data_IF_417371549069
#
_entry.id   IF_417371549069
#
_cell.length_a   1.000
_cell.length_b   1.000
_cell.length_c   1.000
_cell.angle_alpha   90.00
_cell.angle_beta   90.00
_cell.angle_gamma   90.00
#
_symmetry.space_group_name_H-M   'P 1'
#
loop_
_entity.id
_entity.type
_entity.pdbx_description
1 polymer ?
#
# COMPACT_ATOMS: atom_id res chain seq x y z
N UNK A 1 8.33 1.00 -1.00
CA UNK A 1 9.18 1.77 -1.25
C UNK A 1 8.88 2.74 -0.19
N UNK A 2 9.97 4.10 0.19
CA UNK A 2 10.01 4.79 1.47
C UNK A 2 9.60 5.94 0.82
N UNK A 3 8.48 6.46 0.80
CA UNK A 3 7.75 7.83 0.17
C UNK A 3 6.40 7.61 0.63
N UNK A 4 5.35 8.64 0.07
CA UNK A 4 3.78 9.23 0.13
C UNK A 4 3.54 9.74 1.10
N UNK A 5 2.28 9.47 1.86
CA UNK A 5 1.94 10.58 3.02
C UNK A 5 2.28 11.14 4.11
N UNK A 6 3.42 10.06 4.64
CA UNK A 6 3.85 9.35 5.99
C UNK A 6 4.98 8.82 6.11
N UNK A 7 6.07 9.21 4.54
CA UNK A 7 7.41 8.41 4.58
C UNK A 7 7.87 9.67 3.68
N UNK A 8 8.99 9.82 3.50
CA UNK A 8 9.86 10.32 2.81
C UNK A 8 11.59 9.98 3.09
N UNK A 9 12.26 11.06 2.41
CA UNK A 9 14.17 10.34 2.59
C UNK A 9 14.25 11.82 2.67
N UNK A 10 15.30 12.21 4.05
CA UNK A 10 16.10 13.35 3.89
C UNK A 10 17.19 13.20 3.16
N UNK A 11 16.82 14.62 2.39
CA UNK A 11 17.93 14.47 1.41
C UNK A 11 19.45 14.67 1.65
N UNK A 12 19.47 15.53 2.93
CA UNK A 12 21.06 15.80 3.92
C UNK A 12 22.03 13.96 4.32
N UNK A 13 21.14 13.42 4.49
CA UNK A 13 21.39 12.38 5.70
C UNK A 13 21.02 10.58 4.02
N UNK A 14 20.30 11.00 3.36
CA UNK A 14 19.89 10.08 2.90
C UNK A 14 19.24 8.48 3.23
N UNK A 15 18.89 9.46 4.85
CA UNK A 15 18.09 8.07 5.35
C UNK A 15 16.55 8.32 5.51
N UNK A 16 15.60 6.91 5.46
CA UNK A 16 14.34 7.08 5.11
C UNK A 16 13.52 7.43 6.96
N UNK A 17 12.37 8.73 6.57
CA UNK A 17 12.06 9.48 7.52
C UNK A 17 10.52 9.42 7.50
N UNK A 18 9.88 9.97 8.56
CA UNK A 18 8.70 9.84 8.50
C UNK A 18 8.25 10.39 10.12
N UNK A 19 7.19 11.52 10.20
CA UNK A 19 6.52 11.39 11.32
C UNK A 19 6.25 10.57 12.42
N UNK A 20 6.75 10.75 13.69
CA UNK A 20 6.09 9.30 14.55
C UNK A 20 4.66 9.52 14.43
N UNK A 21 3.80 11.08 14.81
CA UNK A 21 2.87 10.98 14.77
C UNK A 21 1.88 10.36 13.88
N UNK A 22 2.40 10.05 12.71
CA UNK A 22 1.64 9.62 11.61
C UNK A 22 1.85 7.88 11.41
N UNK A 23 2.67 7.28 12.19
CA UNK A 23 3.00 5.85 12.28
C UNK A 23 3.25 5.27 11.61
N UNK A 24 4.25 5.61 10.35
CA UNK A 24 5.42 5.20 9.79
C UNK A 24 4.91 4.48 8.48
N UNK A 25 3.54 4.78 7.98
CA UNK A 25 3.23 3.38 7.18
C UNK A 25 2.98 4.09 6.02
N UNK A 26 3.16 2.86 5.04
CA UNK A 26 2.96 3.83 3.60
C UNK A 26 0.97 4.29 3.36
N UNK A 27 1.04 4.92 2.53
CA UNK A 27 -0.04 5.89 2.34
C UNK A 27 0.16 6.53 0.99
N UNK A 28 -0.57 6.13 0.47
CA UNK A 28 -1.04 7.12 -1.30
C UNK A 28 -2.81 7.48 -1.44
N UNK A 29 -2.62 8.58 -1.90
CA UNK A 29 -4.06 9.64 -1.88
C UNK A 29 -4.45 10.27 -3.37
N UNK A 30 -4.58 9.63 -4.25
CA UNK A 30 -4.60 10.56 -5.74
C UNK A 30 -3.27 10.44 -6.12
N UNK A 31 -2.26 9.57 -5.88
CA UNK A 31 -1.07 9.76 -6.29
C UNK A 31 -0.55 9.74 -7.51
N UNK A 32 -1.15 8.49 -8.49
CA UNK A 32 -1.52 8.33 -9.46
C UNK A 32 0.31 8.43 -10.02
N UNK A 33 1.06 7.38 -9.63
CA UNK A 33 2.73 7.57 -9.77
C UNK A 33 2.74 7.17 -11.23
N UNK A 34 3.78 7.68 -12.27
CA UNK A 34 3.72 6.97 -13.46
C UNK A 34 4.97 5.99 -13.54
N UNK A 35 3.83 4.52 -13.32
CA UNK A 35 4.20 3.61 -13.69
C UNK A 35 5.09 3.20 -14.76
N UNK A 36 4.56 3.60 -16.26
CA UNK A 36 4.91 3.16 -17.32
C UNK A 36 6.65 3.87 -17.06
N UNK A 37 7.17 4.94 -16.48
CA UNK A 37 8.69 5.03 -16.55
C UNK A 37 9.00 3.73 -15.54
N UNK A 38 8.14 3.80 -14.06
CA UNK A 38 9.04 3.10 -13.42
C UNK A 38 8.81 1.38 -14.25
N UNK A 39 8.22 0.93 -14.78
CA UNK A 39 8.22 -0.08 -15.98
C UNK A 39 9.76 -0.39 -16.81
N UNK A 40 10.00 0.79 -17.10
CA UNK A 40 10.78 0.86 -18.15
C UNK A 40 12.28 0.55 -17.64
N UNK A 41 12.59 1.11 -15.91
CA UNK A 41 13.11 1.31 -15.36
C UNK A 41 13.44 -0.23 -14.99
N UNK A 42 12.79 -0.73 -14.16
CA UNK A 42 12.99 -1.92 -13.55
C UNK A 42 11.40 -2.59 -12.95
N UNK A 43 11.19 -3.31 -13.98
CA UNK A 43 9.86 -4.19 -14.45
C UNK A 43 9.83 -4.77 -13.15
N UNK A 44 10.26 -6.13 -12.65
CA UNK A 44 10.76 -6.92 -11.12
C UNK A 44 10.54 -5.98 -9.98
N UNK A 45 11.26 -4.71 -9.92
CA UNK A 45 10.43 -3.79 -8.92
C UNK A 45 9.34 -3.72 -8.18
N UNK A 46 8.72 -3.08 -9.94
CA UNK A 46 7.78 -2.03 -9.84
C UNK A 46 6.37 -3.21 -9.50
N UNK A 47 6.56 -4.53 -10.12
CA UNK A 47 5.77 -5.68 -9.86
C UNK A 47 5.56 -5.95 -8.39
N UNK A 48 7.15 -6.01 -7.72
CA UNK A 48 6.91 -6.11 -6.25
C UNK A 48 6.29 -5.07 -5.22
N UNK A 49 6.45 -3.78 -5.74
CA UNK A 49 5.72 -2.94 -5.56
C UNK A 49 4.04 -2.42 -5.45
N UNK A 50 3.30 -2.92 -6.40
CA UNK A 50 2.12 -3.17 -6.95
C UNK A 50 1.68 -4.26 -6.08
N UNK A 51 2.04 -5.32 -5.92
CA UNK A 51 1.47 -6.48 -5.00
C UNK A 51 1.76 -5.96 -3.81
N UNK A 52 3.13 -5.50 -3.16
CA UNK A 52 3.38 -5.46 -2.01
C UNK A 52 2.00 -4.16 -1.31
N UNK A 53 1.84 -3.17 -2.16
CA UNK A 53 0.68 -2.20 -2.04
C UNK A 53 -0.40 -2.84 -1.79
N UNK A 54 -0.82 -3.73 -2.89
CA UNK A 54 -2.12 -4.30 -2.41
C UNK A 54 -2.06 -5.34 -1.21
N UNK A 55 -1.29 -5.85 -1.15
CA UNK A 55 -0.73 -6.92 -0.17
C UNK A 55 -1.20 -6.21 1.47
N UNK A 56 -0.57 -4.57 1.31
CA UNK A 56 -0.30 -3.69 2.53
C UNK A 56 -1.39 -3.65 2.94
N UNK A 57 -2.62 -3.25 1.77
CA UNK A 57 -3.53 -2.14 1.66
C UNK A 57 -5.19 -2.90 1.96
N UNK A 58 -5.02 -4.12 1.56
CA UNK A 58 -6.23 -5.00 1.48
C UNK A 58 -6.31 -5.87 3.08
N UNK A 59 -7.27 -5.86 4.26
CA UNK A 59 -7.13 -6.39 5.34
C UNK A 59 -7.94 -7.77 5.14
N UNK A 60 -9.06 -7.43 4.21
CA UNK A 60 -9.39 -8.50 4.23
C UNK A 60 -9.77 -9.00 2.72
N UNK A 61 -9.14 -9.92 1.85
CA UNK A 61 -9.55 -10.27 0.63
C UNK A 61 -10.79 -10.90 0.41
N UNK A 62 -11.85 -11.69 1.53
CA UNK A 62 -12.93 -12.51 1.42
C UNK A 62 -14.28 -10.98 1.23
N UNK A 63 -13.45 -10.04 1.77
CA UNK A 63 -14.85 -8.92 1.59
C UNK A 63 -14.19 -7.23 0.83
N UNK A 64 -13.25 -7.69 0.33
CA UNK A 64 -12.39 -5.97 -0.42
C UNK A 64 -12.36 -5.43 1.16
N UNK A 65 -12.17 -5.86 2.06
CA UNK A 65 -11.95 -4.34 3.26
C UNK A 65 -10.38 -3.90 2.85
N UNK A 66 -10.40 -2.38 2.75
CA UNK A 66 -9.48 -1.73 2.41
C UNK A 66 -9.18 -0.70 3.36
N UNK A 67 -7.47 -0.38 3.52
CA UNK A 67 -7.08 0.47 4.64
C UNK A 67 -6.73 1.90 3.39
N UNK A 68 -6.61 3.05 3.76
CA UNK A 68 -5.33 4.09 3.21
C UNK A 68 -4.44 4.09 4.22
N UNK A 69 -3.96 3.15 5.32
CA UNK A 69 -2.60 2.81 5.45
C UNK A 69 -2.51 1.80 5.33
N UNK A 70 -0.78 1.02 5.13
CA UNK A 70 -0.53 -0.38 4.63
C UNK A 70 0.80 -0.05 5.50
N UNK A 71 1.15 -1.39 6.76
CA UNK A 71 2.28 -1.22 6.90
C UNK A 71 3.24 -1.78 6.19
N UNK A 72 4.86 -1.64 6.37
CA UNK A 72 5.66 -2.03 5.92
C UNK A 72 6.23 -3.76 6.49
N UNK A 73 7.00 -4.08 5.47
CA UNK A 73 7.18 -5.37 6.27
C UNK A 73 6.24 -6.77 6.35
N UNK A 74 5.24 -6.64 5.80
CA UNK A 74 4.66 -7.63 5.85
C UNK A 74 4.65 -8.59 4.91
N UNK A 75 4.70 -10.16 5.23
CA UNK A 75 4.70 -11.05 4.54
C UNK A 75 3.81 -11.34 3.21
N UNK A 76 4.18 -11.49 2.09
CA UNK A 76 3.06 -11.59 0.57
C UNK A 76 2.30 -13.05 1.11
N UNK A 77 0.85 -12.57 1.03
CA UNK A 77 -0.23 -13.42 1.03
C UNK A 77 -0.62 -14.24 -0.17
N UNK A 78 -2.12 -14.48 -0.05
CA UNK A 78 -1.99 -15.34 -1.33
C UNK A 78 -2.66 -14.06 -2.33
N UNK A 79 -2.73 -12.73 -2.19
CA UNK A 79 -3.12 -11.89 -3.17
C UNK A 79 -4.21 -12.37 -4.07
N UNK A 80 -3.65 -12.46 -5.29
CA UNK A 80 -5.20 -12.50 -6.87
C UNK A 80 -5.26 -13.82 -6.27
N UNK A 81 -4.75 -14.70 -5.41
CA UNK A 81 -5.13 -16.54 -5.50
C UNK A 81 -6.16 -16.12 -4.18
N UNK A 82 -7.13 -14.73 -3.43
CA UNK A 82 -7.90 -15.00 -2.33
C UNK A 82 -8.73 -15.37 -2.91
N UNK A 83 -9.96 -16.47 -2.37
CA UNK A 83 -11.56 -16.13 -2.32
C UNK A 83 -12.12 -15.06 -2.41
N UNK A 84 -13.04 -14.47 -2.89
CA UNK A 84 -13.85 -13.28 -2.66
C UNK A 84 -15.12 -13.75 -2.44
N UNK A 85 -16.21 -12.93 -1.92
CA UNK A 85 -17.51 -13.13 -1.34
C UNK A 85 -18.08 -11.81 -0.96
N UNK A 86 -18.95 -10.92 -2.29
CA UNK A 86 -19.69 -10.22 -1.79
C UNK A 86 -21.04 -9.83 -0.76
N UNK A 87 -20.26 -8.53 -0.19
CA UNK A 87 -21.12 -8.17 1.00
C UNK A 87 -22.27 -7.42 0.51
N UNK A 88 -23.19 -7.13 1.29
CA UNK A 88 -24.24 -5.80 0.82
C UNK A 88 -23.69 -4.27 0.96
N UNK A 89 -24.50 -3.55 0.41
CA UNK A 89 -23.67 -2.11 0.50
C UNK A 89 -23.36 -1.59 1.91
N UNK A 90 -22.57 -0.82 2.65
CA UNK A 90 -21.95 -0.09 4.12
C UNK A 90 -22.44 -1.21 5.11
N UNK A 91 -21.63 -2.56 4.86
CA UNK A 91 -20.92 -3.89 5.33
C UNK A 91 -20.14 -3.04 6.27
N UNK A 92 -19.83 -2.84 7.84
CA UNK A 92 -19.00 -3.01 9.09
C UNK A 92 -18.09 -3.16 8.61
N UNK A 93 -16.74 -2.51 8.84
CA UNK A 93 -14.96 -2.98 8.71
C UNK A 93 -14.51 -1.53 9.78
N UNK A 94 -13.22 -1.85 9.70
CA UNK A 94 -12.14 -1.49 10.19
C UNK A 94 -11.42 -0.57 9.35
N UNK A 95 -11.14 -1.02 7.91
CA UNK A 95 -10.94 -0.18 7.34
C UNK A 95 -11.37 0.52 7.12
N UNK A 96 -11.01 1.47 6.38
CA UNK A 96 -11.48 2.79 5.98
C UNK A 96 -11.22 3.23 4.04
N UNK A 97 -12.26 2.68 3.40
CA UNK A 97 -12.48 2.45 1.97
C UNK A 97 -12.44 4.29 1.18
N UNK A 98 -11.73 5.13 1.61
CA UNK A 98 -12.00 6.15 1.40
C UNK A 98 -11.51 6.09 -0.19
#
# INVERSE_FOLDING_TARGET
MIWGGHRFVDLKTLQPEGPSEKEQVHELKNAYPWYELMFAVDKPATVRFIHGFWNAHVYDWKVLETSRHGQYGKTPGKLWANDFTQQPPFFATKGLSF
#
